data_IF_841489718122
#
_entry.id   IF_841489718122
#
_cell.length_a   1.000
_cell.length_b   1.000
_cell.length_c   1.000
_cell.angle_alpha   90.00
_cell.angle_beta   90.00
_cell.angle_gamma   90.00
#
_symmetry.space_group_name_H-M   'P 1'
#
loop_
_entity.id
_entity.type
_entity.pdbx_description
1 polymer ?
#
# COMPACT_ATOMS: atom_id res chain seq x y z
N UNK A 1 -10.09 -1.55 -6.72
CA UNK A 1 -9.62 -0.98 -7.40
C UNK A 1 -8.51 -1.81 -7.89
N UNK A 2 -7.73 -2.96 -7.17
CA UNK A 2 -6.78 -3.88 -7.65
C UNK A 2 -6.89 -4.28 -8.85
N UNK A 3 -8.59 -5.27 -9.18
CA UNK A 3 -8.70 -5.57 -10.36
C UNK A 3 -8.77 -7.09 -10.06
N UNK A 4 -9.12 -7.76 -8.17
CA UNK A 4 -8.70 -8.84 -8.18
C UNK A 4 -10.60 -9.28 -8.41
N UNK A 5 -11.30 -8.39 -8.03
CA UNK A 5 -12.84 -8.87 -8.00
C UNK A 5 -13.46 -8.22 -9.35
N UNK A 6 -14.44 -7.94 -10.06
CA UNK A 6 -15.23 -7.77 -10.99
C UNK A 6 -15.98 -7.16 -10.15
N UNK A 7 -16.35 -5.70 -11.38
CA UNK A 7 -17.51 -4.89 -10.29
C UNK A 7 -19.05 -5.45 -11.07
N UNK A 8 -19.68 -5.29 -9.60
CA UNK A 8 -21.31 -5.65 -10.07
C UNK A 8 -21.90 -4.80 -10.82
N UNK A 9 -21.08 -2.99 -10.19
CA UNK A 9 -22.17 -2.10 -10.55
C UNK A 9 -20.84 -1.18 -10.88
N UNK A 10 -21.53 0.32 -11.66
CA UNK A 10 -20.96 1.58 -11.60
C UNK A 10 -19.22 1.63 -11.91
N UNK A 11 -18.59 1.79 -12.32
CA UNK A 11 -17.21 2.19 -12.76
C UNK A 11 -16.15 3.31 -11.74
N UNK A 12 -14.84 2.45 -12.48
CA UNK A 12 -13.44 2.94 -11.57
C UNK A 12 -12.86 3.81 -12.89
N UNK A 13 -12.33 4.86 -12.49
CA UNK A 13 -11.36 5.62 -13.52
C UNK A 13 -10.55 5.86 -12.96
N UNK A 14 -9.13 5.61 -13.27
CA UNK A 14 -7.86 6.49 -12.94
C UNK A 14 -7.29 7.18 -13.93
N UNK A 15 -6.69 8.54 -13.58
CA UNK A 15 -6.44 9.36 -14.38
C UNK A 15 -7.06 9.76 -15.75
N UNK A 16 -8.29 9.46 -15.83
CA UNK A 16 -9.52 9.42 -17.05
C UNK A 16 -9.81 8.27 -17.83
N UNK A 17 -8.47 6.94 -17.39
CA UNK A 17 -8.33 6.02 -18.07
C UNK A 17 -9.71 4.90 -16.95
N UNK A 18 -10.48 4.42 -17.99
CA UNK A 18 -11.51 3.39 -17.34
C UNK A 18 -10.66 2.20 -16.94
N UNK A 19 -11.20 1.41 -15.94
CA UNK A 19 -10.27 0.21 -15.05
C UNK A 19 -10.64 -0.98 -15.43
N UNK A 20 -12.60 -0.79 -15.85
CA UNK A 20 -13.49 -1.49 -15.85
C UNK A 20 -12.89 -2.92 -16.41
N UNK A 21 -13.16 -4.43 -16.47
CA UNK A 21 -13.37 -4.99 -16.90
C UNK A 21 -10.83 -5.13 -16.88
N UNK A 22 -10.21 -4.39 -16.85
CA UNK A 22 -8.93 -4.82 -16.81
C UNK A 22 -8.55 -5.52 -15.69
N UNK A 23 -7.62 -6.57 -16.16
CA UNK A 23 -6.70 -7.48 -15.42
C UNK A 23 -6.09 -6.16 -14.59
N UNK A 24 -5.59 -7.15 -12.82
CA UNK A 24 -4.85 -6.59 -12.44
C UNK A 24 -3.14 -6.14 -12.74
N UNK A 25 -2.46 -6.46 -13.87
CA UNK A 25 -1.35 -6.18 -14.45
C UNK A 25 -1.67 -5.43 -15.21
N UNK A 26 -3.21 -4.98 -15.96
CA UNK A 26 -2.95 -3.34 -16.87
C UNK A 26 -3.00 -2.68 -15.85
N UNK A 27 -3.72 -2.97 -14.57
CA UNK A 27 -3.79 -1.69 -13.52
C UNK A 27 -2.53 -1.34 -13.20
N UNK A 28 -1.72 -1.97 -12.70
CA UNK A 28 -0.02 -1.94 -12.57
C UNK A 28 0.56 -1.06 -13.53
N UNK A 29 -0.05 -1.35 -14.67
CA UNK A 29 0.78 -0.56 -15.86
C UNK A 29 -0.09 0.64 -15.90
N UNK A 30 -0.98 1.57 -15.50
CA UNK A 30 -1.50 2.43 -15.42
C UNK A 30 -0.78 3.38 -14.09
N UNK A 31 -0.08 2.38 -13.25
CA UNK A 31 0.44 2.52 -11.93
C UNK A 31 0.22 2.95 -10.96
N UNK A 32 -0.81 1.95 -10.70
CA UNK A 32 -1.81 1.54 -9.61
C UNK A 32 -0.41 0.24 -8.66
N UNK A 33 0.17 0.74 -7.76
CA UNK A 33 0.50 -0.25 -6.95
C UNK A 33 -0.31 -0.72 -5.75
N UNK A 34 0.10 -2.15 -5.94
CA UNK A 34 -0.88 -2.44 -4.11
C UNK A 34 -0.15 -3.64 -3.54
N UNK A 35 -0.50 -3.21 -1.98
CA UNK A 35 -0.33 -4.21 -1.05
C UNK A 35 -1.21 -4.93 -0.33
N UNK A 36 -1.80 -6.11 -0.65
CA UNK A 36 -2.68 -6.67 0.04
C UNK A 36 -2.70 -6.93 1.19
N UNK A 37 -3.91 -6.86 2.27
CA UNK A 37 -3.62 -7.81 3.81
C UNK A 37 -2.69 -9.14 3.74
N UNK A 38 -1.96 -9.24 4.57
CA UNK A 38 -1.27 -10.62 4.23
C UNK A 38 0.19 -10.25 3.79
N UNK A 39 0.74 -9.14 2.68
CA UNK A 39 1.60 -9.16 2.31
C UNK A 39 1.62 -9.81 0.82
N UNK A 40 1.67 -11.16 1.03
CA UNK A 40 1.91 -12.04 -0.34
C UNK A 40 3.19 -11.80 -0.74
N UNK A 41 4.35 -12.06 0.11
CA UNK A 41 5.35 -12.17 -0.13
C UNK A 41 5.54 -13.45 -1.12
N UNK A 42 6.85 -13.59 -1.80
CA UNK A 42 7.23 -15.17 -2.23
C UNK A 42 8.06 -15.52 -1.32
N UNK A 43 8.04 -16.27 0.07
CA UNK A 43 8.56 -16.65 1.01
C UNK A 43 10.26 -17.62 0.84
N UNK A 44 9.71 -18.68 -0.26
CA UNK A 44 11.06 -18.79 -1.00
C UNK A 44 12.55 -18.11 -1.95
N UNK A 45 11.84 -16.96 -1.92
CA UNK A 45 12.44 -16.03 -3.05
C UNK A 45 13.21 -15.35 -1.74
N UNK A 46 14.76 -14.93 -2.02
CA UNK A 46 15.26 -13.88 -1.55
C UNK A 46 14.36 -12.55 -1.17
N UNK A 47 15.10 -11.46 -0.62
CA UNK A 47 14.36 -10.03 -0.71
C UNK A 47 14.76 -9.48 -1.87
N UNK A 48 16.01 -9.88 -2.57
CA UNK A 48 16.25 -9.20 -3.43
C UNK A 48 15.58 -9.23 -5.10
N UNK A 49 15.08 -11.39 -4.84
CA UNK A 49 14.20 -11.65 -5.83
C UNK A 49 13.03 -10.97 -5.70
N UNK A 50 12.02 -11.16 -4.10
CA UNK A 50 11.03 -10.38 -4.22
C UNK A 50 11.13 -8.97 -4.81
N UNK A 51 11.84 -8.40 -4.83
CA UNK A 51 11.92 -6.71 -4.95
C UNK A 51 12.29 -6.83 -6.67
N UNK A 52 12.67 -7.46 -6.88
CA UNK A 52 13.09 -7.74 -8.67
C UNK A 52 11.76 -8.64 -9.61
N UNK A 53 10.74 -9.26 -8.86
CA UNK A 53 9.19 -9.41 -9.27
C UNK A 53 8.86 -8.28 -9.47
N UNK A 54 8.60 -6.98 -9.23
CA UNK A 54 7.75 -5.79 -9.58
C UNK A 54 8.75 -5.24 -11.02
N UNK A 55 9.57 -6.07 -11.31
CA UNK A 55 9.98 -5.52 -12.61
C UNK A 55 9.05 -5.99 -14.03
N UNK A 56 7.97 -6.87 -13.51
CA UNK A 56 7.18 -7.53 -14.77
C UNK A 56 6.72 -6.67 -15.61
N UNK A 57 6.07 -5.03 -14.56
CA UNK A 57 5.61 -3.98 -16.07
C UNK A 57 5.96 -3.21 -16.05
N UNK A 58 7.26 -3.49 -16.34
CA UNK A 58 8.55 -2.20 -16.44
C UNK A 58 9.11 -2.89 -17.62
N UNK A 59 9.90 -1.44 -18.47
CA UNK A 59 10.52 -1.86 -19.55
C UNK A 59 11.51 -2.05 -19.13
N UNK A 60 12.59 -2.62 -19.98
CA UNK A 60 14.24 -3.67 -19.72
C UNK A 60 15.18 -1.91 -19.33
N UNK A 61 14.75 -1.24 -19.80
CA UNK A 61 16.12 -0.11 -19.50
C UNK A 61 15.42 0.68 -18.01
N UNK A 62 14.18 0.28 -17.36
CA UNK A 62 13.59 0.58 -16.24
C UNK A 62 13.54 -0.63 -15.05
N UNK A 63 14.02 -1.50 -15.05
CA UNK A 63 14.27 -2.64 -14.40
C UNK A 63 15.56 -2.66 -13.41
N UNK A 64 15.29 -1.92 -12.43
CA UNK A 64 16.52 -1.67 -10.94
C UNK A 64 15.87 -1.49 -10.30
N UNK A 65 16.23 -1.27 -9.54
CA UNK A 65 15.47 -1.47 -7.39
C UNK A 65 16.12 0.10 -7.36
N UNK A 66 15.09 1.26 -7.17
CA UNK A 66 15.39 2.66 -6.91
C UNK A 66 16.01 2.33 -5.19
N UNK A 67 17.35 2.99 -5.64
CA UNK A 67 18.16 3.24 -3.84
C UNK A 67 17.07 4.06 -2.81
N UNK A 68 16.13 4.75 -3.17
CA UNK A 68 15.13 5.35 -2.34
C UNK A 68 14.10 4.01 -1.38
N UNK A 69 13.51 2.96 -2.05
CA UNK A 69 13.43 1.72 -1.35
C UNK A 69 13.91 1.51 -0.31
N UNK A 70 15.51 1.54 -0.09
CA UNK A 70 16.31 1.25 0.86
C UNK A 70 16.56 2.38 1.60
N UNK A 71 16.32 3.59 1.52
CA UNK A 71 16.18 4.92 2.49
C UNK A 71 15.11 4.74 3.19
N UNK A 72 14.01 4.43 2.59
CA UNK A 72 12.57 4.05 3.23
C UNK A 72 13.02 3.07 4.40
N UNK A 73 13.45 1.84 3.61
CA UNK A 73 13.32 0.64 4.48
C UNK A 73 14.95 -0.14 4.59
N UNK A 74 16.05 0.69 5.29
CA UNK A 74 17.53 0.11 5.23
C UNK A 74 17.86 -1.49 5.98
N UNK A 75 16.36 -2.23 6.28
CA UNK A 75 17.17 -3.27 6.83
C UNK A 75 16.63 -4.21 5.50
N UNK A 76 16.11 -4.02 4.58
CA UNK A 76 15.97 -4.44 3.20
C UNK A 76 17.28 -4.60 2.26
N UNK A 77 17.68 -3.60 2.59
CA UNK A 77 19.60 -3.35 2.04
C UNK A 77 20.61 -4.69 2.19
N UNK A 78 20.71 -4.35 3.82
CA UNK A 78 20.97 -5.37 4.57
C UNK A 78 20.70 -7.03 4.09
N UNK A 79 19.68 -7.40 4.11
CA UNK A 79 18.99 -8.48 3.90
C UNK A 79 19.00 -9.02 2.70
N UNK A 80 19.58 -8.44 1.56
CA UNK A 80 18.82 -8.59 -0.17
C UNK A 80 18.91 -10.12 0.03
N UNK A 81 20.58 -10.89 0.49
CA UNK A 81 20.80 -12.24 0.25
C UNK A 81 19.57 -13.43 1.11
N UNK A 82 18.52 -12.86 1.82
CA UNK A 82 17.83 -13.85 3.07
C UNK A 82 16.55 -14.13 2.10
N UNK A 83 16.18 -14.78 2.65
CA UNK A 83 15.01 -15.44 2.39
C UNK A 83 13.85 -14.86 2.52
N UNK A 84 12.21 -14.40 1.74
CA UNK A 84 11.19 -13.88 2.48
C UNK A 84 10.51 -14.19 3.89
N UNK A 85 10.62 -15.38 3.82
CA UNK A 85 10.23 -16.29 3.97
C UNK A 85 10.74 -16.00 5.70
N UNK A 86 12.01 -15.80 5.56
CA UNK A 86 12.72 -16.10 7.23
C UNK A 86 12.83 -14.46 7.54
N UNK A 87 12.12 -13.80 7.32
CA UNK A 87 11.98 -12.24 7.95
C UNK A 87 10.85 -12.19 8.97
N UNK A 88 11.06 -11.08 10.11
CA UNK A 88 9.51 -11.10 10.42
C UNK A 88 8.44 -10.18 10.03
N UNK A 89 7.83 -10.60 10.50
CA UNK A 89 6.32 -9.98 9.98
C UNK A 89 6.32 -8.28 9.16
N UNK A 90 7.14 -7.36 10.13
CA UNK A 90 7.36 -6.18 9.93
C UNK A 90 8.38 -6.02 8.76
N UNK A 91 9.44 -6.83 8.94
CA UNK A 91 10.11 -6.70 7.61
C UNK A 91 9.53 -7.20 6.31
N UNK A 92 8.80 -8.07 6.40
CA UNK A 92 8.01 -8.90 5.15
C UNK A 92 6.81 -7.92 4.44
N UNK A 93 6.28 -6.97 5.61
CA UNK A 93 5.87 -5.98 5.40
C UNK A 93 6.43 -4.69 4.73
N UNK A 94 7.78 -4.23 5.01
CA UNK A 94 8.61 -3.17 3.82
C UNK A 94 9.07 -4.08 2.98
N UNK A 95 9.06 -5.00 3.23
CA UNK A 95 9.26 -5.72 1.77
C UNK A 95 8.06 -5.77 0.50
N UNK A 96 7.10 -5.93 1.28
CA UNK A 96 5.41 -5.81 -0.09
C UNK A 96 5.62 -4.37 -0.40
N UNK A 97 5.50 -3.37 1.08
CA UNK A 97 5.66 -2.20 0.08
C UNK A 97 6.34 -1.45 -0.86
N UNK A 98 8.11 -2.42 -0.83
CA UNK A 98 9.28 -2.19 -1.30
C UNK A 98 9.49 -2.58 -2.55
N UNK A 99 8.09 -3.73 -2.85
CA UNK A 99 8.10 -5.04 -4.10
C UNK A 99 6.70 -3.86 -4.41
N UNK A 100 6.02 -3.16 -4.34
CA UNK A 100 5.08 -2.25 -4.72
C UNK A 100 5.89 -0.86 -4.69
N UNK A 101 6.46 -0.48 -4.63
CA UNK A 101 7.52 0.80 -5.13
C UNK A 101 8.45 0.44 -6.07
N UNK A 102 8.49 -0.89 -6.58
CA UNK A 102 9.26 -0.90 -7.56
C UNK A 102 8.78 -0.63 -9.29
N UNK A 103 7.28 -0.82 -8.75
CA UNK A 103 6.67 -0.52 -10.30
C UNK A 103 6.44 0.64 -10.47
N UNK A 104 6.83 2.07 -9.68
CA UNK A 104 6.92 3.00 -9.54
C UNK A 104 5.35 3.81 -9.86
N UNK A 105 4.47 3.24 -8.84
CA UNK A 105 2.71 3.67 -8.91
C UNK A 105 3.28 4.65 -9.26
N UNK A 106 1.96 5.64 -9.08
CA UNK A 106 1.29 6.78 -9.16
C UNK A 106 0.25 6.94 -7.93
N UNK A 107 -0.21 5.41 -7.64
CA UNK A 107 -1.10 5.64 -6.69
C UNK A 107 -0.25 4.26 -5.58
N UNK A 108 0.06 4.04 -4.48
CA UNK A 108 0.05 3.03 -3.41
C UNK A 108 -1.54 2.81 -3.00
N UNK A 109 -2.17 1.74 -3.44
CA UNK A 109 -2.97 1.01 -2.51
C UNK A 109 -2.52 -0.06 -1.30
N UNK A 110 -2.83 0.36 0.22
CA UNK A 110 -2.29 -0.35 1.07
C UNK A 110 -3.30 -0.74 2.18
N UNK A 111 -3.35 -2.18 1.95
CA UNK A 111 -4.76 -2.71 3.14
C UNK A 111 -4.15 -3.07 3.90
N UNK A 112 -4.69 -2.85 5.33
CA UNK A 112 -4.33 -3.34 6.53
C UNK A 112 -2.67 -3.62 6.82
N UNK A 113 -1.68 -2.43 6.49
CA UNK A 113 -0.09 -2.50 6.46
C UNK A 113 0.19 -2.56 8.00
N UNK A 114 -0.62 -2.94 8.98
CA UNK A 114 -0.30 -2.54 10.37
C UNK A 114 -0.67 -3.86 11.14
N UNK A 115 -1.38 -4.51 10.25
CA UNK A 115 -1.91 -5.69 10.82
C UNK A 115 -1.08 -6.88 11.83
N UNK A 116 -0.97 -6.82 12.77
CA UNK A 116 0.45 -8.34 13.48
C UNK A 116 1.36 -7.65 13.64
N UNK A 117 1.80 -6.38 13.43
CA UNK A 117 3.22 -5.36 13.30
C UNK A 117 3.08 -5.12 14.74
N UNK A 118 4.72 -4.48 14.64
CA UNK A 118 5.23 -4.17 16.09
C UNK A 118 5.05 -2.34 15.73
N UNK A 119 4.76 -2.25 17.06
CA UNK A 119 4.65 -0.84 16.86
C UNK A 119 6.04 0.67 16.15
N UNK A 120 6.92 0.24 16.71
CA UNK A 120 8.35 0.46 15.90
C UNK A 120 7.79 -0.12 14.21
N UNK A 121 7.99 -0.66 14.18
CA UNK A 121 7.77 -0.98 12.40
C UNK A 121 6.83 0.45 11.68
N UNK A 122 5.55 -0.08 12.47
CA UNK A 122 4.44 0.97 12.14
C UNK A 122 4.95 2.03 12.01
N UNK A 123 5.30 2.71 13.23
CA UNK A 123 6.08 4.65 12.79
C UNK A 123 7.05 3.81 11.20
N UNK A 124 7.78 3.65 11.29
CA UNK A 124 8.70 2.99 10.22
C UNK A 124 7.43 3.57 8.82
N UNK A 125 6.87 2.64 8.55
CA UNK A 125 5.98 2.48 7.63
C UNK A 125 5.33 3.74 7.66
N UNK A 126 4.64 4.66 8.49
CA UNK A 126 3.85 5.47 8.47
C UNK A 126 5.07 6.43 8.11
N UNK A 127 6.13 6.91 8.64
CA UNK A 127 7.52 7.90 7.75
C UNK A 127 7.68 7.54 6.51
N UNK A 128 7.48 6.35 5.82
CA UNK A 128 7.67 5.89 4.33
C UNK A 128 6.17 6.55 4.12
N UNK A 129 5.31 6.26 4.24
CA UNK A 129 4.14 6.90 3.87
C UNK A 129 3.92 8.24 3.43
N UNK A 130 4.58 9.53 4.64
CA UNK A 130 4.57 10.78 5.14
C UNK A 130 5.69 11.12 3.84
N UNK A 131 6.58 10.66 3.16
CA UNK A 131 7.84 11.07 2.76
C UNK A 131 7.14 10.73 1.08
N UNK A 132 6.58 9.74 1.19
CA UNK A 132 6.17 9.22 -0.46
C UNK A 132 4.91 10.43 -0.77
N UNK A 133 4.17 11.03 0.16
CA UNK A 133 2.98 11.89 0.18
C UNK A 133 3.56 12.96 -0.17
N UNK A 134 4.38 13.55 0.66
CA UNK A 134 5.00 14.95 0.90
C UNK A 134 6.10 15.09 0.23
N UNK A 135 6.88 14.35 -0.44
CA UNK A 135 8.16 14.46 -1.34
C UNK A 135 8.36 13.73 -2.56
N UNK A 136 7.56 12.96 -3.33
CA UNK A 136 6.62 12.46 -4.08
C UNK A 136 5.57 12.95 -4.89
N UNK A 137 4.93 13.15 -4.35
CA UNK A 137 3.48 13.84 -5.05
C UNK A 137 2.83 12.20 -4.98
N UNK A 138 2.68 11.13 -4.08
CA UNK A 138 2.04 9.74 -4.78
C UNK A 138 0.75 10.05 -4.09
N UNK A 139 0.15 9.69 -4.56
CA UNK A 139 -1.53 9.50 -4.13
C UNK A 139 -1.42 8.22 -3.06
N UNK A 140 -1.78 8.12 -2.14
CA UNK A 140 -1.73 6.54 -0.95
C UNK A 140 -3.68 6.77 -0.61
N UNK A 141 -3.88 5.43 -1.12
CA UNK A 141 -4.95 4.96 -0.90
C UNK A 141 -4.76 3.77 0.62
N UNK A 142 -5.18 4.17 1.93
CA UNK A 142 -4.81 3.52 3.18
C UNK A 142 -5.88 2.64 3.52
N UNK A 143 -6.24 1.28 3.53
CA UNK A 143 -7.76 1.12 4.05
C UNK A 143 -6.92 0.32 5.60
N UNK A 144 -7.44 0.55 6.81
CA UNK A 144 -7.07 0.37 8.06
C UNK A 144 -7.76 0.50 8.63
N UNK A 145 -8.06 -0.15 10.26
CA UNK A 145 -8.69 -0.17 11.09
C UNK A 145 -8.16 0.69 12.26
N UNK A 146 -7.04 0.88 12.11
CA UNK A 146 -6.07 1.29 13.21
C UNK A 146 -6.18 2.89 13.09
N UNK A 147 -7.04 3.73 13.95
CA UNK A 147 -7.37 5.05 13.68
C UNK A 147 -6.73 5.98 14.45
N UNK A 148 -5.63 5.79 15.24
CA UNK A 148 -4.59 6.19 15.30
C UNK A 148 -4.19 7.13 13.85
N UNK A 149 -3.29 5.79 13.45
CA UNK A 149 -2.69 5.81 12.28
C UNK A 149 -2.89 6.04 11.24
N UNK A 150 -4.38 6.54 10.90
CA UNK A 150 -5.13 7.13 9.69
C UNK A 150 -5.05 8.77 10.46
N UNK A 151 -5.29 9.04 11.66
CA UNK A 151 -5.56 10.17 11.75
C UNK A 151 -4.11 10.91 12.09
N UNK A 152 -2.98 10.29 12.03
CA UNK A 152 -1.67 10.65 11.74
C UNK A 152 -0.79 11.06 10.30
N UNK A 153 -1.64 10.21 9.29
CA UNK A 153 -1.35 10.22 7.80
C UNK A 153 -2.75 11.04 6.83
N UNK A 154 -3.82 10.78 7.11
CA UNK A 154 -4.91 11.04 6.28
C UNK A 154 -5.31 12.36 6.05
N UNK A 155 -5.06 12.65 4.87
CA UNK A 155 -6.10 14.48 4.91
C UNK A 155 -7.50 14.41 4.28
N UNK A 156 -7.92 13.00 4.05
CA UNK A 156 -9.04 12.73 3.53
C UNK A 156 -9.39 11.51 3.97
N UNK A 157 -10.93 11.06 4.87
CA UNK A 157 -10.96 9.90 5.60
C UNK A 157 -12.32 9.73 4.70
N UNK A 158 -12.72 8.08 4.70
CA UNK A 158 -14.17 7.35 4.17
C UNK A 158 -14.01 6.50 5.39
N UNK A 159 -15.56 6.47 6.09
CA UNK A 159 -16.22 5.28 6.84
C UNK A 159 -16.76 4.56 6.54
N UNK A 160 -16.02 3.12 5.96
CA UNK A 160 -17.34 1.77 5.12
C UNK A 160 -17.63 0.82 6.53
N UNK A 161 -18.90 0.80 6.40
CA UNK A 161 -19.81 -0.07 7.04
C UNK A 161 -20.56 -1.33 6.13
N UNK A 162 -20.47 -2.10 6.19
CA UNK A 162 -21.10 -3.17 5.84
C UNK A 162 -21.32 -2.70 4.23
N UNK A 163 -20.06 -2.28 3.90
CA UNK A 163 -19.74 -2.00 1.94
C UNK A 163 -20.30 -0.84 1.52
N UNK A 164 -21.09 -0.09 2.35
CA UNK A 164 -21.21 1.35 1.96
C UNK A 164 -20.36 2.65 2.56
N UNK A 165 -20.42 3.39 2.60
CA UNK A 165 -19.81 4.15 2.85
C UNK A 165 -20.96 5.53 3.76
N UNK A 166 -20.55 5.03 5.06
CA UNK A 166 -21.27 5.76 5.97
C UNK A 166 -20.78 7.21 6.24
N UNK A 167 -19.62 7.83 6.37
CA UNK A 167 -19.74 9.13 6.79
C UNK A 167 -18.04 9.60 5.64
N UNK A 168 -18.10 10.49 5.58
CA UNK A 168 -16.84 11.48 5.09
C UNK A 168 -16.17 12.76 5.45
N UNK A 169 -15.07 12.95 4.95
CA UNK A 169 -14.38 13.97 6.11
C UNK A 169 -12.60 14.11 5.86
N UNK A 170 -12.57 15.13 6.77
CA UNK A 170 -10.90 15.18 7.19
C UNK A 170 -10.51 14.18 8.30
N UNK A 171 -9.47 13.97 8.62
CA UNK A 171 -8.97 13.44 9.97
C UNK A 171 -9.24 13.88 10.78
N UNK A 172 -9.71 15.11 11.21
CA UNK A 172 -10.37 15.86 12.47
C UNK A 172 -11.98 15.47 12.37
N UNK A 173 -12.31 14.67 11.76
CA UNK A 173 -13.81 14.24 11.70
C UNK A 173 -14.15 12.98 11.54
N UNK A 174 -12.72 12.20 12.40
CA UNK A 174 -12.95 10.85 12.85
C UNK A 174 -13.22 11.22 14.60
N UNK A 175 -13.03 12.13 15.05
CA UNK A 175 -13.62 12.11 16.32
C UNK A 175 -14.78 12.85 16.63
N UNK A 176 -15.67 13.33 15.64
CA UNK A 176 -16.98 13.50 15.38
C UNK A 176 -17.99 12.11 16.17
N UNK A 177 -18.94 13.06 16.81
CA UNK A 177 -19.93 11.95 17.58
C UNK A 177 -20.72 11.10 16.55
N UNK A 178 -20.75 11.29 15.12
CA UNK A 178 -21.17 10.82 14.21
C UNK A 178 -20.57 9.74 13.57
N UNK A 179 -19.11 9.69 13.28
CA UNK A 179 -18.20 8.87 12.95
C UNK A 179 -17.92 7.98 14.04
N UNK A 180 -17.38 8.16 15.57
CA UNK A 180 -17.77 7.66 16.51
C UNK A 180 -18.57 6.21 16.51
N UNK A 181 -20.32 6.41 16.35
CA UNK A 181 -21.14 5.47 16.21
C UNK A 181 -21.16 4.48 15.23
N UNK A 182 -19.67 4.55 14.01
CA UNK A 182 -19.55 3.45 13.22
C UNK A 182 -18.65 2.90 13.28
N UNK A 183 -17.30 3.50 14.12
CA UNK A 183 -16.02 3.41 14.85
C UNK A 183 -15.93 1.95 15.85
N UNK A 184 -17.16 2.30 16.66
CA UNK A 184 -17.07 1.89 18.14
C UNK A 184 -17.59 0.46 17.88
N UNK A 185 -16.85 -0.88 18.05
CA UNK A 185 -17.73 -2.32 17.43
C UNK A 185 -17.30 -2.30 19.54
#
# INVERSE_FOLDING_TARGET
ISGQHALSSGAVTFNGVKLDGMAPYGRVKQGIGYVPQGREIFPLLTVKENLESGYAPLKRSERFIPSEIFSLFPVLHTMLGRRGGDLSGGQQQQLAIGRALVTRPKILVLDEPTEGIQPSIIKDIGRAIRYLRDSTGMAILLVEQYLDFCRELADHVYIMDRGAIVHEGTAETLDSDEARKHLTV
#
